data_IF_288247454656
#
_entry.id   IF_288247454656
#
_cell.length_a   1.000
_cell.length_b   1.000
_cell.length_c   1.000
_cell.angle_alpha   90.00
_cell.angle_beta   90.00
_cell.angle_gamma   90.00
#
_symmetry.space_group_name_H-M   'P 1'
#
loop_
_entity.id
_entity.type
_entity.pdbx_description
1 polymer ?
#
# COMPACT_ATOMS: atom_id res chain seq x y z
N UNK A 1 -13.73 12.12 0.31
CA UNK A 1 -12.20 12.47 0.35
C UNK A 1 -11.70 11.76 1.62
N UNK A 2 -12.44 11.63 2.37
CA UNK A 2 -12.20 11.36 3.61
C UNK A 2 -11.37 9.40 3.75
N UNK A 3 -11.70 8.89 3.01
CA UNK A 3 -10.79 7.77 3.32
C UNK A 3 -9.89 7.63 3.10
N UNK A 4 -9.22 8.57 2.17
CA UNK A 4 -7.86 8.64 2.21
C UNK A 4 -6.87 9.24 3.43
N UNK A 5 -7.41 10.02 3.42
CA UNK A 5 -6.90 11.15 4.99
C UNK A 5 -7.30 9.71 6.55
N UNK A 6 -8.01 9.47 6.61
CA UNK A 6 -8.18 8.34 7.24
C UNK A 6 -7.00 6.98 7.57
N UNK A 7 -6.69 6.93 6.06
CA UNK A 7 -5.83 5.70 6.08
C UNK A 7 -4.55 6.57 5.79
N UNK A 8 -4.17 7.58 5.70
CA UNK A 8 -3.07 8.37 5.39
C UNK A 8 -2.89 8.47 7.22
N UNK A 9 -3.92 9.11 7.94
CA UNK A 9 -3.66 8.92 9.65
C UNK A 9 -3.28 7.48 9.89
N UNK A 10 -4.01 6.22 9.67
CA UNK A 10 -3.98 4.75 10.38
C UNK A 10 -1.97 4.95 9.91
N UNK A 11 -1.83 5.52 8.76
CA UNK A 11 -0.34 5.13 8.45
C UNK A 11 0.70 5.81 9.40
N UNK A 12 0.63 7.07 9.42
CA UNK A 12 0.94 7.61 10.70
C UNK A 12 0.88 7.10 12.02
N UNK A 13 -0.37 6.75 12.64
CA UNK A 13 -0.28 6.26 13.50
C UNK A 13 0.20 4.80 14.19
N UNK A 14 0.66 4.11 12.72
CA UNK A 14 1.28 2.86 12.60
C UNK A 14 2.52 3.15 12.92
N UNK A 15 3.61 4.43 12.47
CA UNK A 15 4.72 4.78 12.56
C UNK A 15 5.16 5.05 11.05
N UNK A 16 4.31 4.60 9.91
CA UNK A 16 5.19 5.27 8.76
C UNK A 16 5.75 6.51 8.77
N UNK A 17 6.66 6.85 7.79
CA UNK A 17 7.12 8.36 7.32
C UNK A 17 5.79 8.73 6.70
N UNK A 18 5.58 10.40 7.04
CA UNK A 18 5.21 10.83 6.74
C UNK A 18 5.53 11.41 4.46
N UNK A 19 6.31 10.84 4.42
CA UNK A 19 7.70 11.27 3.10
C UNK A 19 6.78 10.00 2.12
N UNK A 20 6.28 8.67 2.86
CA UNK A 20 5.83 7.79 1.66
C UNK A 20 3.99 8.11 2.39
N UNK A 21 3.83 9.20 2.30
CA UNK A 21 2.18 9.12 2.01
C UNK A 21 1.66 9.86 0.95
N UNK A 22 0.30 9.76 0.43
CA UNK A 22 -0.27 10.09 -0.76
C UNK A 22 -1.27 11.20 -0.63
N UNK A 23 -1.68 11.82 -1.74
CA UNK A 23 -2.97 12.92 -1.66
C UNK A 23 -4.06 11.98 -2.34
N UNK A 24 -5.09 12.96 -1.83
CA UNK A 24 -6.44 12.28 -2.92
C UNK A 24 -6.39 12.30 -4.16
N UNK A 25 -5.48 13.16 -5.18
CA UNK A 25 -5.29 13.38 -6.68
C UNK A 25 -4.54 12.70 -6.91
N UNK A 26 -3.53 11.50 -6.23
CA UNK A 26 -2.51 10.71 -6.53
C UNK A 26 -3.59 9.12 -7.18
N UNK A 27 -4.32 8.96 -6.14
CA UNK A 27 -5.32 7.73 -6.43
C UNK A 27 -6.64 7.67 -7.53
N UNK A 28 -7.28 9.66 -7.19
CA UNK A 28 -8.51 9.90 -7.66
C UNK A 28 -8.42 10.07 -9.53
N UNK A 29 -7.30 10.72 -9.66
CA UNK A 29 -7.20 11.15 -10.98
C UNK A 29 -6.62 10.24 -12.38
N UNK A 30 -6.45 8.94 -11.80
CA UNK A 30 -6.24 7.80 -12.22
C UNK A 30 -4.90 8.26 -13.30
N UNK A 31 -3.88 9.05 -12.70
CA UNK A 31 -2.80 9.28 -13.86
C UNK A 31 -1.28 8.58 -13.07
N UNK A 32 -0.85 7.88 -14.11
CA UNK A 32 -0.02 6.53 -14.19
C UNK A 32 1.23 7.36 -13.13
N UNK A 33 1.69 8.40 -13.70
CA UNK A 33 2.80 8.86 -12.83
C UNK A 33 2.68 9.56 -11.21
N UNK A 34 1.29 9.80 -10.76
CA UNK A 34 0.88 10.12 -9.30
C UNK A 34 0.64 8.58 -9.04
N UNK A 35 -0.09 7.64 -9.23
CA UNK A 35 -0.14 6.86 -8.90
C UNK A 35 0.54 5.37 -8.50
N UNK A 36 1.98 5.89 -8.86
CA UNK A 36 3.15 5.70 -8.15
C UNK A 36 3.38 6.17 -7.02
N UNK A 37 2.76 6.85 -6.57
CA UNK A 37 2.92 7.31 -4.71
C UNK A 37 2.03 6.36 -4.11
N UNK A 38 0.96 6.17 -4.55
CA UNK A 38 0.08 5.09 -3.99
C UNK A 38 0.58 4.20 -4.00
N UNK A 39 1.36 3.24 -4.98
CA UNK A 39 1.87 2.17 -4.90
C UNK A 39 3.02 2.32 -4.22
N UNK A 40 3.86 3.18 -3.69
CA UNK A 40 5.13 3.45 -3.02
C UNK A 40 4.77 3.23 -1.58
N UNK A 41 3.63 3.71 -1.50
CA UNK A 41 2.89 4.16 -0.03
C UNK A 41 2.42 2.44 0.30
N UNK A 42 1.94 1.94 -0.15
CA UNK A 42 1.72 0.62 0.03
C UNK A 42 2.69 -0.24 0.30
N UNK A 43 4.18 -0.33 -0.71
CA UNK A 43 5.02 -0.85 -0.20
C UNK A 43 6.00 -0.88 0.85
N UNK A 44 5.99 0.57 1.15
CA UNK A 44 6.88 1.03 2.38
C UNK A 44 5.65 0.81 3.74
N UNK A 45 4.39 0.64 3.70
CA UNK A 45 3.78 -0.02 4.58
C UNK A 45 4.09 -1.30 5.07
N UNK A 46 4.03 -2.36 3.59
CA UNK A 46 4.30 -3.63 3.84
C UNK A 46 5.53 -3.83 4.13
N UNK A 47 6.69 -3.43 3.82
CA UNK A 47 7.93 -3.87 4.33
C UNK A 47 7.91 -3.23 6.20
N UNK A 48 7.11 -2.12 6.58
CA UNK A 48 7.44 -1.84 7.78
C UNK A 48 6.52 -3.11 8.54
N UNK A 49 5.19 -3.21 8.51
CA UNK A 49 4.57 -3.76 8.67
C UNK A 49 4.99 -5.88 9.02
N UNK A 50 6.19 -5.59 7.84
CA UNK A 50 6.73 -7.35 8.04
C UNK A 50 8.44 -7.21 9.06
N UNK A 51 8.90 -5.94 9.18
CA UNK A 51 9.36 -5.74 10.31
C UNK A 51 9.06 -5.40 11.01
N UNK A 52 7.83 -5.17 11.63
CA UNK A 52 7.15 -5.48 13.39
C UNK A 52 6.83 -7.06 13.25
N UNK A 53 6.88 -7.24 12.36
CA UNK A 53 6.30 -9.20 12.47
C UNK A 53 5.19 -9.20 12.07
N UNK A 54 4.55 -8.65 11.49
CA UNK A 54 3.12 -8.84 11.07
C UNK A 54 3.59 -9.62 9.60
N UNK A 55 2.74 -10.64 9.39
CA UNK A 55 3.10 -11.83 8.56
C UNK A 55 1.48 -11.81 7.74
N UNK A 56 1.30 -11.60 6.89
CA UNK A 56 0.05 -11.98 5.87
C UNK A 56 -0.78 -13.20 6.32
N UNK A 57 -1.44 -13.90 6.68
CA UNK A 57 -1.88 -14.83 6.59
C UNK A 57 -2.57 -15.21 5.34
N UNK A 58 -1.79 -15.63 4.09
CA UNK A 58 -3.13 -15.97 3.03
C UNK A 58 -3.41 -17.03 3.21
N UNK A 59 -5.25 -16.73 3.28
CA UNK A 59 -6.38 -17.78 3.02
C UNK A 59 -6.53 -18.47 2.11
N UNK A 60 -5.84 -18.34 0.87
CA UNK A 60 -6.61 -18.78 0.05
C UNK A 60 -5.53 -19.73 -0.97
N UNK A 61 -6.17 -20.19 -2.25
CA UNK A 61 -5.40 -21.44 -2.40
C UNK A 61 -4.55 -20.51 -3.72
N UNK A 62 -3.21 -20.43 -3.49
CA UNK A 62 -2.46 -20.09 -4.72
C UNK A 62 -2.60 -21.32 -5.93
N UNK A 63 -3.53 -20.82 -6.88
CA UNK A 63 -3.69 -21.40 -7.86
C UNK A 63 -2.39 -21.07 -8.94
N UNK A 64 -1.31 -21.76 -8.98
CA UNK A 64 -0.18 -21.59 -10.57
C UNK A 64 -1.00 -21.60 -11.88
N UNK A 65 -1.33 -20.79 -11.93
CA UNK A 65 -1.59 -20.58 -13.79
C UNK A 65 -0.09 -21.15 -14.66
N UNK A 66 -0.26 -22.10 -15.45
CA UNK A 66 1.33 -22.48 -15.74
C UNK A 66 1.90 -21.64 -16.42
N UNK A 67 3.50 -21.42 -15.71
CA UNK A 67 4.47 -20.60 -16.56
C UNK A 67 4.73 -21.56 -17.94
N UNK A 68 3.75 -21.65 -19.03
CA UNK A 68 4.47 -21.89 -20.34
C UNK A 68 5.61 -21.36 -20.87
N UNK A 69 6.55 -22.50 -21.46
CA UNK A 69 7.28 -22.95 -21.60
C UNK A 69 8.35 -21.85 -22.02
#
# INVERSE_FOLDING_TARGET
MGNIESFNKGCLEYGLNKEFLFQSGDLWEGRKAQFLNVVNCIHSLGFFANSKGFQPTYTGQQTKYVDNE
#
